data_IF_959748767064
#
_entry.id   IF_959748767064
#
_cell.length_a   1.000
_cell.length_b   1.000
_cell.length_c   1.000
_cell.angle_alpha   90.00
_cell.angle_beta   90.00
_cell.angle_gamma   90.00
#
_symmetry.space_group_name_H-M   'P 1'
#
loop_
_entity.id
_entity.type
_entity.pdbx_description
1 polymer ?
#
# COMPACT_ATOMS: atom_id res chain seq x y z
N UNK A 1 36.29 -42.13 20.77
CA UNK A 1 35.74 -41.53 21.09
C UNK A 1 35.64 -40.26 20.14
N UNK A 2 34.75 -39.55 19.75
CA UNK A 2 34.39 -38.46 18.74
C UNK A 2 34.58 -38.41 17.19
N UNK A 3 32.84 -39.15 17.24
CA UNK A 3 32.40 -38.87 15.64
C UNK A 3 31.06 -38.06 15.41
N UNK A 4 30.95 -37.08 16.54
CA UNK A 4 29.80 -36.33 17.00
C UNK A 4 29.81 -34.79 16.13
N UNK A 5 30.45 -34.09 15.81
CA UNK A 5 30.55 -33.04 15.16
C UNK A 5 29.84 -32.49 13.78
N UNK A 6 30.32 -33.91 12.65
CA UNK A 6 29.94 -33.68 11.87
C UNK A 6 28.25 -33.40 11.23
N UNK A 7 27.84 -34.41 12.12
CA UNK A 7 26.39 -34.95 11.89
C UNK A 7 25.58 -33.90 12.82
N UNK A 8 25.94 -33.17 13.88
CA UNK A 8 25.35 -32.03 14.61
C UNK A 8 25.25 -30.90 13.51
N UNK A 9 26.59 -30.38 13.20
CA UNK A 9 26.80 -29.29 11.95
C UNK A 9 25.86 -29.59 11.19
N UNK A 10 25.69 -30.37 10.49
CA UNK A 10 24.61 -30.56 9.17
C UNK A 10 23.42 -30.61 9.36
N UNK A 11 23.09 -30.93 11.01
CA UNK A 11 21.62 -30.68 11.31
C UNK A 11 21.29 -29.17 11.16
N UNK A 12 22.10 -28.89 11.54
CA UNK A 12 22.43 -27.37 12.24
C UNK A 12 21.89 -26.37 10.66
N UNK A 13 22.90 -26.80 10.15
CA UNK A 13 22.58 -26.09 8.17
C UNK A 13 21.40 -26.83 7.72
N UNK A 14 21.08 -27.87 7.88
CA UNK A 14 19.81 -28.31 7.35
C UNK A 14 18.61 -27.47 8.22
N UNK A 15 18.49 -27.72 8.99
CA UNK A 15 17.94 -27.00 10.09
C UNK A 15 17.43 -24.82 9.82
N UNK A 16 18.99 -24.47 9.36
CA UNK A 16 18.56 -23.15 9.36
C UNK A 16 18.05 -23.08 7.73
N UNK A 17 18.25 -24.04 6.66
CA UNK A 17 17.93 -23.88 5.57
C UNK A 17 16.41 -24.33 5.46
N UNK A 18 16.15 -25.13 6.62
CA UNK A 18 14.46 -25.06 6.63
C UNK A 18 13.93 -23.56 7.08
N UNK A 19 14.38 -23.12 7.83
CA UNK A 19 14.23 -21.89 8.68
C UNK A 19 14.10 -20.56 7.40
N UNK A 20 15.10 -20.38 6.46
CA UNK A 20 15.20 -19.67 5.60
C UNK A 20 13.99 -19.76 4.26
N UNK A 21 13.60 -21.27 4.35
CA UNK A 21 12.66 -21.59 3.30
C UNK A 21 11.15 -21.10 3.44
N UNK A 22 10.71 -21.16 5.32
CA UNK A 22 9.61 -20.97 5.87
C UNK A 22 9.11 -19.43 5.58
N UNK A 23 10.23 -18.35 5.40
CA UNK A 23 9.89 -17.15 5.08
C UNK A 23 8.74 -16.84 3.56
N UNK A 24 8.36 -17.46 3.45
CA UNK A 24 7.40 -16.45 2.11
C UNK A 24 7.29 -15.29 2.73
N UNK A 25 7.46 -13.77 1.47
CA UNK A 25 7.31 -12.82 2.04
C UNK A 25 5.75 -12.71 2.22
N UNK A 26 4.93 -12.08 3.63
CA UNK A 26 3.30 -12.35 3.44
C UNK A 26 3.48 -11.37 1.88
N UNK A 27 1.98 -11.86 1.92
CA UNK A 27 1.80 -10.69 0.26
C UNK A 27 1.86 -9.29 0.94
N UNK A 28 2.18 -8.82 -0.44
CA UNK A 28 2.06 -6.96 0.37
C UNK A 28 0.43 -7.30 0.66
N UNK A 29 0.33 -6.43 1.25
CA UNK A 29 -1.09 -5.46 1.66
C UNK A 29 -1.33 -4.88 0.84
N UNK A 30 -2.61 -4.38 0.18
CA UNK A 30 -3.13 -3.69 -0.74
C UNK A 30 -3.53 -2.44 -0.07
N UNK A 31 -3.54 -0.93 -0.67
CA UNK A 31 -3.14 0.31 0.19
C UNK A 31 -4.51 1.24 -0.79
N UNK A 32 -5.56 1.23 -0.60
CA UNK A 32 -6.21 2.19 -1.11
C UNK A 32 -6.08 3.45 -0.94
N UNK A 33 -6.15 4.27 -1.62
CA UNK A 33 -5.59 6.05 -1.19
C UNK A 33 -7.12 6.81 -1.79
N UNK A 34 -8.02 6.81 -1.52
CA UNK A 34 -9.14 7.67 -1.76
C UNK A 34 -9.12 9.14 -2.08
N UNK A 35 -8.86 9.37 -3.59
CA UNK A 35 -8.58 10.97 -3.95
C UNK A 35 -10.29 11.54 -4.53
N UNK A 36 -10.34 13.00 -4.51
CA UNK A 36 -11.39 13.41 -4.76
C UNK A 36 -11.52 14.71 -4.89
N UNK A 37 -12.20 15.30 -6.09
CA UNK A 37 -11.73 16.60 -6.18
C UNK A 37 -11.48 17.70 -4.80
N UNK A 38 -10.74 17.99 -5.17
CA UNK A 38 -10.16 18.99 -4.23
C UNK A 38 -9.49 18.81 -3.01
N UNK A 39 -9.15 17.28 -2.69
CA UNK A 39 -8.52 16.64 -2.23
C UNK A 39 -7.06 17.41 -1.74
N UNK A 40 -6.56 16.94 -0.34
CA UNK A 40 -5.23 17.78 -0.18
C UNK A 40 -4.05 17.30 -0.67
N UNK A 41 -3.07 17.91 -1.49
CA UNK A 41 -1.87 16.55 -2.09
C UNK A 41 -1.22 15.85 -0.94
N UNK A 42 -1.13 16.57 0.03
CA UNK A 42 0.12 16.43 0.72
C UNK A 42 -0.72 14.96 1.95
N UNK A 43 -1.84 15.12 2.32
CA UNK A 43 -2.69 14.22 2.68
C UNK A 43 -2.63 13.04 2.24
N UNK A 44 -2.62 12.95 1.05
CA UNK A 44 -2.24 11.63 -0.28
C UNK A 44 -0.84 11.41 -0.19
N UNK A 45 0.18 12.44 -0.94
CA UNK A 45 1.29 12.05 -1.31
C UNK A 45 2.06 11.28 0.01
N UNK A 46 1.71 12.07 1.15
CA UNK A 46 2.57 11.56 2.14
C UNK A 46 2.65 9.95 2.68
N UNK A 47 1.11 9.69 2.89
CA UNK A 47 1.11 8.09 3.10
C UNK A 47 1.25 7.31 2.07
N UNK A 48 1.07 8.19 0.06
CA UNK A 48 1.61 7.04 -0.73
C UNK A 48 3.19 6.86 -0.79
N UNK A 49 3.64 8.11 -0.38
CA UNK A 49 5.41 7.81 -0.35
C UNK A 49 6.14 6.68 0.39
N UNK A 50 5.52 6.74 2.06
CA UNK A 50 5.78 5.90 2.70
C UNK A 50 5.26 4.75 2.94
N UNK A 51 4.44 4.19 2.13
CA UNK A 51 3.99 2.56 1.70
C UNK A 51 4.46 2.16 0.36
N UNK A 52 4.87 3.62 -0.49
CA UNK A 52 5.88 3.11 -1.96
C UNK A 52 7.06 2.55 -1.29
N UNK A 53 7.45 3.12 -0.11
CA UNK A 53 8.82 3.04 0.39
C UNK A 53 9.00 1.83 1.25
N UNK A 54 8.17 1.25 1.58
CA UNK A 54 7.96 -0.37 2.31
C UNK A 54 7.66 -1.28 1.71
N UNK A 55 8.88 -2.32 1.93
CA UNK A 55 8.14 -3.94 1.54
C UNK A 55 7.23 -4.07 2.35
N UNK A 56 5.95 -4.97 1.61
CA UNK A 56 5.03 -5.49 2.23
C UNK A 56 3.40 -4.25 2.32
N UNK A 57 3.83 -3.27 1.09
CA UNK A 57 2.43 -2.95 0.73
C UNK A 57 2.59 -2.79 -0.75
N UNK A 58 1.71 -2.20 -0.87
CA UNK A 58 0.81 -2.31 -2.57
C UNK A 58 0.04 -0.82 -2.44
N UNK A 59 0.64 0.40 -2.81
CA UNK A 59 -0.10 1.65 -2.37
C UNK A 59 -1.10 1.88 -3.95
N UNK A 60 -2.25 2.04 -4.01
CA UNK A 60 -3.01 2.91 -5.41
C UNK A 60 -3.92 3.49 -5.74
N UNK A 61 -4.21 4.75 -5.97
CA UNK A 61 -5.08 6.07 -6.02
C UNK A 61 -6.53 4.98 -6.37
N UNK A 62 -7.64 5.51 -5.76
CA UNK A 62 -8.85 5.27 -6.44
C UNK A 62 -9.84 6.11 -5.80
N UNK A 63 -10.74 6.51 -6.37
CA UNK A 63 -11.95 7.55 -6.81
C UNK A 63 -13.30 7.14 -7.08
N UNK A 64 -14.06 7.96 -6.97
CA UNK A 64 -15.25 7.65 -7.54
C UNK A 64 -15.59 7.42 -9.16
N UNK A 65 -14.83 7.58 -9.82
CA UNK A 65 -14.66 7.38 -11.33
C UNK A 65 -13.37 7.14 -11.81
N UNK A 66 -12.86 6.95 -12.81
CA UNK A 66 -11.44 6.89 -13.55
C UNK A 66 -11.53 8.32 -14.28
N UNK A 67 -12.42 9.34 -14.38
CA UNK A 67 -11.84 10.53 -14.41
C UNK A 67 -11.13 11.39 -13.70
N UNK A 68 -10.28 12.27 -13.97
CA UNK A 68 -9.24 13.07 -13.39
C UNK A 68 -9.77 14.10 -12.18
N UNK A 69 -9.16 14.02 -11.02
CA UNK A 69 -9.55 15.03 -10.17
C UNK A 69 -8.53 16.20 -9.88
N UNK A 70 -9.54 17.45 -9.59
CA UNK A 70 -8.38 18.18 -8.95
C UNK A 70 -8.06 18.19 -7.77
N UNK A 71 -6.83 18.62 -7.47
CA UNK A 71 -6.31 18.69 -6.42
C UNK A 71 -6.44 20.17 -5.48
N UNK A 72 -6.91 20.85 -5.03
CA UNK A 72 -6.30 22.16 -4.70
C UNK A 72 -6.64 23.32 -5.54
N UNK A 73 -7.65 23.11 -6.48
CA UNK A 73 -7.93 23.73 -7.57
C UNK A 73 -7.00 24.34 -8.71
N UNK A 74 -5.53 23.33 -9.12
CA UNK A 74 -4.89 23.64 -9.68
C UNK A 74 -4.32 22.24 -10.35
N UNK A 75 -4.11 21.14 -9.66
CA UNK A 75 -3.15 20.26 -10.06
C UNK A 75 -4.51 19.18 -9.97
N UNK A 76 -4.44 18.60 -11.56
CA UNK A 76 -5.30 17.22 -12.33
C UNK A 76 -4.28 15.77 -11.42
N UNK A 77 -5.18 14.64 -11.10
CA UNK A 77 -4.43 13.99 -10.49
C UNK A 77 -5.68 12.64 -11.49
N UNK A 78 -4.90 11.54 -11.85
CA UNK A 78 -5.46 10.53 -12.53
C UNK A 78 -5.75 9.54 -11.49
N UNK A 79 -6.91 9.03 -11.28
CA UNK A 79 -6.81 7.61 -10.31
C UNK A 79 -6.58 6.59 -10.89
N UNK A 80 -6.03 5.47 -10.67
CA UNK A 80 -5.77 4.06 -11.45
C UNK A 80 -6.82 3.19 -11.21
N UNK A 81 -8.06 3.31 -10.13
CA UNK A 81 -8.71 2.67 -10.21
C UNK A 81 -10.58 3.35 -9.30
N UNK A 82 -11.55 3.58 -10.00
CA UNK A 82 -12.89 3.61 -9.76
C UNK A 82 -12.80 2.41 -8.89
N UNK A 83 -13.99 3.01 -7.81
CA UNK A 83 -14.67 2.19 -6.96
C UNK A 83 -15.34 0.94 -7.41
N UNK A 84 -15.52 0.79 -8.64
CA UNK A 84 -16.00 -0.35 -9.49
C UNK A 84 -15.10 -0.89 -9.51
N UNK A 85 -13.81 -1.00 -10.33
CA UNK A 85 -12.61 -2.06 -10.54
C UNK A 85 -11.77 -1.71 -9.60
N UNK A 86 -11.65 -1.03 -8.24
CA UNK A 86 -10.83 -1.56 -7.57
C UNK A 86 -10.29 -2.69 -6.72
N UNK A 87 -9.43 -3.22 -6.61
CA UNK A 87 -9.08 -4.56 -6.15
C UNK A 87 -9.55 -4.80 -4.67
N UNK A 88 -9.18 -5.68 -3.83
CA UNK A 88 -9.37 -6.06 -2.76
C UNK A 88 -8.48 -5.38 -1.78
N UNK A 89 -8.68 -4.76 -1.01
CA UNK A 89 -8.29 -3.26 -0.50
C UNK A 89 -8.37 -3.90 1.17
N UNK A 90 -6.42 -4.00 1.07
CA UNK A 90 -6.65 -4.16 2.70
C UNK A 90 -6.68 -3.03 4.08
N UNK A 91 -6.22 -1.99 3.44
CA UNK A 91 -6.18 -0.49 4.19
C UNK A 91 -6.61 0.64 3.22
N UNK A 92 -7.41 1.16 3.93
CA UNK A 92 -8.29 2.78 3.21
C UNK A 92 -7.70 3.44 3.72
N UNK A 93 -7.07 4.68 2.87
CA UNK A 93 -6.65 5.77 3.49
C UNK A 93 -7.63 7.09 3.03
N UNK A 94 -8.02 7.93 3.96
CA UNK A 94 -8.81 9.11 3.40
C UNK A 94 -8.28 10.28 3.92
N UNK A 95 -7.73 10.98 2.69
CA UNK A 95 -7.13 12.19 2.59
C UNK A 95 -7.76 13.20 2.84
N UNK A 96 -7.50 14.31 3.57
CA UNK A 96 -8.21 15.54 4.22
C UNK A 96 -8.68 16.49 2.89
N UNK A 97 -9.52 17.24 2.68
CA UNK A 97 -9.85 18.59 2.13
C UNK A 97 -9.62 20.18 3.23
N UNK A 98 -9.51 21.35 1.88
CA UNK A 98 -9.83 22.26 2.63
C UNK A 98 -11.60 22.36 2.84
N UNK A 99 -11.57 22.81 4.18
CA UNK A 99 -13.21 22.67 4.92
C UNK A 99 -14.09 23.15 3.62
N UNK A 100 -14.02 23.77 3.01
CA UNK A 100 -14.95 24.85 2.04
C UNK A 100 -15.59 23.54 0.69
N UNK A 101 -14.46 22.51 0.36
CA UNK A 101 -14.81 21.49 -0.23
C UNK A 101 -15.15 20.30 -0.07
N UNK A 102 -14.84 20.02 1.57
CA UNK A 102 -15.68 18.99 1.91
C UNK A 102 -17.43 19.27 2.10
N UNK A 103 -17.56 20.31 1.58
CA UNK A 103 -19.26 20.50 1.88
C UNK A 103 -19.88 20.86 0.19
N UNK A 104 -18.64 21.03 -0.50
CA UNK A 104 -19.45 20.89 -2.42
C UNK A 104 -19.63 19.33 -2.48
N UNK A 105 -21.05 19.18 -1.97
CA UNK A 105 -21.89 18.08 -2.49
C UNK A 105 -20.85 17.09 -3.72
N UNK A 106 -20.27 16.16 -3.55
CA UNK A 106 -19.63 14.86 -4.97
C UNK A 106 -21.29 14.69 -5.31
N UNK A 107 -22.22 15.50 -5.93
CA UNK A 107 -23.67 15.00 -6.52
C UNK A 107 -23.19 14.87 -8.16
#
# INVERSE_FOLDING_TARGET
MKKFPEITLLFLLVMNALHLHAQTPEKPLSVGIFIYEGVEILDFSGPSEVFAATNGFKPFLVALTKAPVTSQGFIAVTPQYSIEDCPPTDILVFPGAQPTTCLAKQT
#
